data_IF_044250231624
#
_entry.id   IF_044250231624
#
_cell.length_a   1.000
_cell.length_b   1.000
_cell.length_c   1.000
_cell.angle_alpha   90.00
_cell.angle_beta   90.00
_cell.angle_gamma   90.00
#
_symmetry.space_group_name_H-M   'P 1'
#
loop_
_entity.id
_entity.type
_entity.pdbx_description
1 polymer ?
#
# COMPACT_ATOMS: atom_id res chain seq x y z
N UNK A 1 -15.15 5.52 36.70
CA UNK A 1 -15.93 5.85 34.82
C UNK A 1 -14.25 6.56 34.67
N UNK A 2 -13.28 5.82 34.64
CA UNK A 2 -12.40 6.90 33.67
C UNK A 2 -12.37 7.33 32.01
N UNK A 3 -12.61 7.39 31.57
CA UNK A 3 -12.81 8.23 30.19
C UNK A 3 -11.60 8.12 29.49
N UNK A 4 -11.44 6.72 28.06
CA UNK A 4 -10.75 6.34 28.00
C UNK A 4 -10.63 6.96 26.58
N UNK A 5 -10.18 8.00 26.77
CA UNK A 5 -9.23 9.25 25.46
C UNK A 5 -8.54 8.98 24.46
N UNK A 6 -9.20 7.14 23.85
CA UNK A 6 -8.14 6.93 22.78
C UNK A 6 -7.93 8.29 21.94
N UNK A 7 -6.56 8.81 21.47
CA UNK A 7 -6.27 9.55 20.88
C UNK A 7 -6.73 9.28 19.55
N UNK A 8 -7.67 10.52 19.04
CA UNK A 8 -8.09 10.52 17.53
C UNK A 8 -6.97 9.28 16.44
N UNK A 9 -7.32 8.57 15.89
CA UNK A 9 -5.95 8.04 15.20
C UNK A 9 -5.36 9.35 13.90
N UNK A 10 -4.29 8.79 13.80
CA UNK A 10 -3.57 9.57 12.48
C UNK A 10 -3.92 9.77 11.62
N UNK A 11 -4.77 10.57 10.71
CA UNK A 11 -5.00 10.95 9.64
C UNK A 11 -4.57 10.31 8.26
N UNK A 12 -3.11 10.70 9.12
CA UNK A 12 -2.13 10.26 7.75
C UNK A 12 -2.09 8.63 7.53
N UNK A 13 -1.73 8.36 8.68
CA UNK A 13 -1.46 6.42 9.13
C UNK A 13 -2.83 5.91 8.79
N UNK A 14 -4.06 6.46 9.28
CA UNK A 14 -5.26 5.58 8.49
C UNK A 14 -5.65 6.07 6.80
N UNK A 15 -5.68 7.13 6.25
CA UNK A 15 -5.66 6.90 4.97
C UNK A 15 -4.95 6.09 4.23
N UNK A 16 -3.29 6.44 4.97
CA UNK A 16 -2.58 5.54 4.16
C UNK A 16 -2.71 4.19 4.73
N UNK A 17 -3.54 3.47 5.31
CA UNK A 17 -3.38 1.80 5.50
C UNK A 17 -4.96 1.57 4.21
N UNK A 18 -6.14 2.76 3.85
CA UNK A 18 -6.40 2.68 3.14
C UNK A 18 -6.40 2.50 2.33
N UNK A 19 -5.22 3.10 1.57
CA UNK A 19 -4.66 3.32 -0.02
C UNK A 19 -3.63 1.82 0.04
N UNK A 20 -3.10 1.60 1.08
CA UNK A 20 -2.41 -0.13 1.22
C UNK A 20 -3.52 -0.91 0.57
N UNK A 21 -4.52 -1.21 1.00
CA UNK A 21 -5.55 -2.04 0.74
C UNK A 21 -5.97 -1.76 -0.49
N UNK A 22 -6.19 -0.97 -0.76
CA UNK A 22 -7.02 -0.08 -2.33
C UNK A 22 -5.85 -0.99 -3.49
N UNK A 23 -3.90 -0.38 -3.22
CA UNK A 23 -2.85 -0.74 -4.24
C UNK A 23 -2.72 -2.12 -3.95
N UNK A 24 -3.35 -3.08 -2.81
CA UNK A 24 -3.49 -4.55 -3.58
C UNK A 24 -4.37 -5.09 -3.78
N UNK A 25 -5.14 -4.66 -3.95
CA UNK A 25 -6.77 -4.91 -4.43
C UNK A 25 -7.06 -5.04 -6.11
N UNK A 26 -6.05 -3.52 -6.08
CA UNK A 26 -5.80 -3.57 -7.31
C UNK A 26 -4.85 -4.31 -7.92
N UNK A 27 -3.40 -4.55 -7.43
CA UNK A 27 -2.87 -5.45 -7.90
C UNK A 27 -3.09 -6.64 -8.09
N UNK A 28 -4.12 -7.34 -7.33
CA UNK A 28 -4.78 -8.41 -7.43
C UNK A 28 -5.70 -8.86 -8.76
N UNK A 29 -6.38 -7.51 -9.04
CA UNK A 29 -7.00 -7.58 -10.05
C UNK A 29 -6.49 -7.36 -11.46
N UNK A 30 -5.16 -7.75 -11.23
CA UNK A 30 -4.20 -7.50 -12.92
C UNK A 30 -3.94 -5.99 -13.05
N UNK A 31 -3.54 -5.73 -12.28
CA UNK A 31 -3.35 -4.05 -12.96
C UNK A 31 -2.11 -3.64 -11.39
N UNK A 32 -1.62 -4.24 -11.67
CA UNK A 32 0.02 -4.53 -10.80
C UNK A 32 1.25 -2.94 -11.39
N UNK A 33 1.45 -2.93 -12.49
CA UNK A 33 1.90 -1.59 -12.78
C UNK A 33 1.10 -0.63 -12.58
N UNK A 34 -0.01 -0.32 -12.73
CA UNK A 34 -1.19 1.03 -12.41
C UNK A 34 -1.12 1.04 -10.57
N UNK A 35 -1.05 -0.29 -9.93
CA UNK A 35 -0.84 0.23 -8.00
C UNK A 35 0.51 0.46 -8.37
N UNK A 36 1.64 0.33 -8.77
CA UNK A 36 3.19 0.24 -8.32
C UNK A 36 3.23 2.07 -8.65
N UNK A 37 2.75 2.50 -9.64
CA UNK A 37 2.86 3.57 -10.60
C UNK A 37 2.35 4.73 -9.13
N UNK A 38 0.66 4.72 -8.52
CA UNK A 38 0.18 5.03 -7.76
C UNK A 38 0.88 4.78 -6.19
N UNK A 39 1.82 4.09 -5.86
CA UNK A 39 2.35 3.62 -4.81
C UNK A 39 3.66 4.72 -4.48
N UNK A 40 4.44 4.72 -5.39
CA UNK A 40 5.09 5.14 -5.73
C UNK A 40 5.28 7.04 -5.57
N UNK A 41 3.68 7.31 -6.38
CA UNK A 41 4.15 8.85 -6.30
C UNK A 41 3.67 8.93 -4.79
N UNK A 42 2.52 8.26 -4.39
CA UNK A 42 2.32 8.43 -2.82
C UNK A 42 3.48 8.16 -1.98
N UNK A 43 4.75 7.52 -1.98
CA UNK A 43 5.75 7.21 -1.25
C UNK A 43 6.33 8.83 -1.25
N UNK A 44 6.75 9.15 -2.70
CA UNK A 44 7.11 10.03 -3.09
C UNK A 44 6.59 11.51 -1.98
N UNK A 45 5.68 11.11 -2.15
CA UNK A 45 4.75 12.44 -1.55
C UNK A 45 5.15 12.82 -0.03
N UNK A 46 5.19 11.30 1.00
CA UNK A 46 5.41 11.49 2.20
C UNK A 46 6.75 11.05 2.97
N UNK A 47 7.72 10.41 1.90
CA UNK A 47 8.95 10.25 2.13
C UNK A 47 9.69 10.63 3.19
N UNK A 48 9.67 12.26 3.21
CA UNK A 48 10.42 13.48 3.99
C UNK A 48 9.52 13.78 5.43
N UNK A 49 8.38 13.69 5.40
CA UNK A 49 7.34 14.44 6.89
C UNK A 49 6.81 12.76 7.29
N UNK A 50 6.96 11.76 6.26
CA UNK A 50 5.88 10.85 7.06
C UNK A 50 6.51 9.43 6.33
N UNK A 51 8.04 9.36 6.97
CA UNK A 51 8.72 8.31 6.72
C UNK A 51 8.14 6.88 6.98
N UNK A 52 7.36 6.41 7.91
CA UNK A 52 6.65 5.55 8.53
C UNK A 52 5.53 5.19 7.44
N UNK A 53 4.78 5.97 7.35
CA UNK A 53 3.79 6.01 6.16
C UNK A 53 4.39 5.60 5.10
N UNK A 54 5.66 6.25 4.16
CA UNK A 54 6.23 5.61 3.34
C UNK A 54 7.04 4.61 3.16
N UNK A 55 7.25 3.97 4.50
CA UNK A 55 8.19 2.44 4.52
C UNK A 55 6.76 1.47 4.07
N UNK A 56 5.38 1.73 4.28
CA UNK A 56 4.60 0.72 4.17
C UNK A 56 4.17 0.88 2.85
N UNK A 57 4.13 2.08 1.93
CA UNK A 57 4.29 2.42 0.82
C UNK A 57 5.12 1.19 -0.09
N UNK A 58 6.56 1.61 0.37
CA UNK A 58 7.51 0.98 -0.21
C UNK A 58 7.34 -0.42 0.04
N UNK A 59 7.28 -0.91 0.91
CA UNK A 59 6.65 -2.57 0.93
C UNK A 59 5.24 -2.87 -0.01
N UNK A 60 4.64 -1.98 -0.32
CA UNK A 60 3.78 -2.11 -1.16
C UNK A 60 4.64 -2.16 -2.91
N UNK A 61 5.63 -1.32 -3.22
CA UNK A 61 6.16 -1.68 -4.24
C UNK A 61 6.72 -2.66 -4.24
N UNK A 62 7.51 -3.48 -3.50
CA UNK A 62 7.56 -4.77 -3.75
C UNK A 62 7.41 -5.74 -3.46
N UNK A 63 5.78 -5.97 -3.05
CA UNK A 63 5.01 -6.87 -3.01
C UNK A 63 4.43 -7.07 -4.85
N UNK A 64 3.68 -5.41 -5.06
CA UNK A 64 3.22 -5.13 -6.12
C UNK A 64 4.30 -5.68 -7.47
N UNK A 65 5.72 -6.14 -7.64
CA UNK A 65 6.49 -6.24 -8.34
C UNK A 65 6.77 -7.92 -8.17
N UNK A 66 5.98 -8.74 -7.39
CA UNK A 66 6.09 -9.90 -7.59
C UNK A 66 5.01 -10.72 -7.57
N UNK A 67 3.85 -10.16 -8.18
CA UNK A 67 2.57 -10.32 -9.14
C UNK A 67 2.92 -10.49 -10.10
N UNK A 68 3.20 -9.96 -10.95
CA UNK A 68 3.68 -10.22 -12.41
C UNK A 68 4.21 -11.78 -12.43
N UNK A 69 5.40 -12.08 -11.83
CA UNK A 69 5.87 -13.53 -11.75
C UNK A 69 4.83 -14.44 -11.44
N UNK A 70 3.69 -14.25 -11.30
CA UNK A 70 2.36 -15.21 -10.38
C UNK A 70 1.87 -15.53 -11.50
N UNK A 71 1.45 -14.52 -12.64
CA UNK A 71 0.01 -14.98 -13.13
C UNK A 71 0.47 -15.72 -14.55
N UNK A 72 2.16 -15.64 -15.19
CA UNK A 72 2.84 -16.40 -15.89
C UNK A 72 3.05 -17.54 -15.40
N UNK A 73 3.07 -18.11 -13.97
CA UNK A 73 3.58 -19.31 -13.47
C UNK A 73 2.66 -20.35 -13.44
N UNK A 74 1.07 -19.93 -13.74
CA UNK A 74 0.00 -21.14 -13.93
C UNK A 74 0.02 -22.12 -14.43
N UNK A 75 0.07 -23.70 -14.08
CA UNK A 75 0.40 -24.59 -15.31
C UNK A 75 -1.16 -24.50 -15.60
N UNK A 76 -0.83 -24.46 -17.33
CA UNK A 76 -2.01 -25.09 -17.97
C UNK A 76 -2.27 -26.59 -17.74
N UNK A 77 -3.32 -26.63 -17.00
CA UNK A 77 -4.02 -28.31 -16.53
C UNK A 77 -5.16 -29.02 -18.49
#
# INVERSE_FOLDING_TARGET
MTDSSGSPADPISETTDVLVRALRALGNAGQPDTASRLAARAWWALKSQHPREAERLNGILHYLARLPEQVDSAPNE
#
